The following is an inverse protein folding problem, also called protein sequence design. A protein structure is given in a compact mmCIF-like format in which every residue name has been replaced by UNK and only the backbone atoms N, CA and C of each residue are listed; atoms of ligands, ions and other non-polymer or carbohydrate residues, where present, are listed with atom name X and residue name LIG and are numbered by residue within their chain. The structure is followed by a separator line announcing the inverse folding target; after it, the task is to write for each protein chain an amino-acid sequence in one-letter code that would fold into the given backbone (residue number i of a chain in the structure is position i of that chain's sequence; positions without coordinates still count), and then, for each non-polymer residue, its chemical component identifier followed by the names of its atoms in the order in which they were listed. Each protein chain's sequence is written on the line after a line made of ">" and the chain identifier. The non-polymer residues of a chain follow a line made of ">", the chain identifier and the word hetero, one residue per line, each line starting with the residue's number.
data_IF_633586451462
#
_entry.id   IF_633586451462
#
_cell.length_a   1.000
_cell.length_b   1.000
_cell.length_c   1.000
_cell.angle_alpha   90.00
_cell.angle_beta   90.00
_cell.angle_gamma   90.00
#
_symmetry.space_group_name_H-M   'P 1'
#
loop_
_entity.id
_entity.type
_entity.pdbx_description
1 polymer ?
#
# COMPACT_ATOMS: atom_id res chain seq x y z
N UNK A 1 -4.69 6.37 -26.88
CA UNK A 1 -5.00 7.78 -26.13
C UNK A 1 -3.84 7.81 -24.82
N UNK A 2 -2.82 8.10 -23.91
CA UNK A 2 -1.90 8.22 -22.64
C UNK A 2 -2.48 9.23 -21.46
N UNK A 3 -3.17 8.67 -20.92
CA UNK A 3 -3.61 9.22 -19.63
C UNK A 3 -1.89 9.64 -18.66
N UNK A 4 -1.90 10.97 -18.53
CA UNK A 4 -1.09 11.53 -17.80
C UNK A 4 -1.41 11.25 -16.25
N UNK A 5 -0.63 11.30 -15.24
CA UNK A 5 -0.79 11.75 -13.80
C UNK A 5 -1.51 10.89 -13.38
N UNK A 6 -1.60 9.50 -13.65
CA UNK A 6 -2.24 8.93 -13.26
C UNK A 6 -1.60 8.39 -12.09
N UNK A 7 -2.92 8.23 -10.68
CA UNK A 7 -2.16 7.03 -9.39
C UNK A 7 -1.72 5.40 -10.06
N UNK A 8 -0.63 5.62 -8.68
CA UNK A 8 -0.63 4.26 -9.12
C UNK A 8 -1.69 3.33 -7.86
N UNK A 9 -2.43 2.60 -7.56
CA UNK A 9 -2.69 1.54 -6.94
C UNK A 9 -2.36 0.68 -5.96
N UNK A 10 -1.02 0.66 -5.94
CA UNK A 10 -0.29 -0.35 -5.47
C UNK A 10 0.15 -0.49 -3.85
N UNK A 11 1.35 0.03 -3.58
CA UNK A 11 1.91 1.11 -2.18
C UNK A 11 1.58 2.14 -2.12
N UNK A 12 1.84 2.01 -0.28
CA UNK A 12 1.88 3.59 -0.10
C UNK A 12 2.22 4.83 -1.11
N UNK A 13 2.90 4.40 -1.29
CA UNK A 13 3.93 5.68 -2.29
C UNK A 13 2.77 6.51 -2.96
N UNK A 14 2.19 6.01 -3.58
CA UNK A 14 1.20 6.22 -4.42
C UNK A 14 1.03 7.57 -5.17
N UNK A 15 2.35 6.91 -6.52
CA UNK A 15 2.87 7.68 -7.28
C UNK A 15 1.94 8.50 -8.12
N UNK A 16 2.03 9.43 -8.64
CA UNK A 16 1.23 10.32 -8.99
C UNK A 16 1.47 10.72 -10.52
N UNK A 17 2.55 10.12 -10.83
CA UNK A 17 3.39 11.23 -11.86
C UNK A 17 3.09 9.66 -13.17
N UNK A 18 2.20 9.02 -12.87
CA UNK A 18 2.16 7.38 -14.00
C UNK A 18 1.70 8.25 -15.25
N UNK A 19 2.45 7.28 -16.42
CA UNK A 19 2.00 7.86 -17.32
C UNK A 19 1.00 6.44 -18.37
N UNK A 20 -0.09 6.44 -18.69
CA UNK A 20 -0.63 5.20 -19.03
C UNK A 20 -1.24 5.49 -20.20
N UNK A 21 -0.50 4.08 -21.44
CA UNK A 21 -1.14 4.21 -22.70
C UNK A 21 -2.05 3.08 -22.61
N UNK A 22 -3.20 4.15 -23.72
CA UNK A 22 -4.60 3.09 -23.49
C UNK A 22 -4.73 2.72 -25.12
N UNK A 23 -4.98 1.81 -25.94
CA UNK A 23 -5.03 1.30 -27.02
C UNK A 23 -6.42 0.55 -26.84
N UNK A 24 -7.66 0.28 -27.52
CA UNK A 24 -8.91 -0.20 -27.75
C UNK A 24 -9.21 -0.78 -25.67
N UNK A 25 -9.12 0.19 -25.19
CA UNK A 25 -9.45 0.15 -23.84
C UNK A 25 -8.80 -0.67 -22.80
N UNK A 26 -7.37 -1.11 -23.42
CA UNK A 26 -6.53 -2.00 -22.92
C UNK A 26 -5.16 -1.09 -22.26
N UNK A 27 -4.88 -1.01 -21.43
CA UNK A 27 -3.21 -0.82 -20.98
C UNK A 27 -2.39 -1.24 -21.84
N UNK A 28 -1.46 -0.90 -22.74
CA UNK A 28 -0.76 -1.56 -23.29
C UNK A 28 0.84 -0.94 -22.94
N UNK A 29 1.04 0.40 -22.06
CA UNK A 29 2.06 0.59 -21.50
C UNK A 29 2.22 1.43 -20.46
N UNK A 30 3.11 1.38 -19.65
CA UNK A 30 3.27 1.88 -18.17
C UNK A 30 4.36 3.03 -18.17
N UNK A 31 4.24 4.14 -18.31
CA UNK A 31 6.00 5.05 -17.60
C UNK A 31 6.02 5.31 -16.47
N UNK A 32 6.89 5.59 -15.69
CA UNK A 32 7.46 6.19 -14.68
C UNK A 32 6.80 5.13 -13.26
N UNK A 33 6.22 3.72 -13.32
CA UNK A 33 5.67 2.85 -12.83
C UNK A 33 7.11 1.83 -12.17
N UNK A 34 7.16 1.90 -11.01
CA UNK A 34 7.83 0.89 -10.53
C UNK A 34 7.32 -0.97 -10.70
N UNK A 35 8.27 -1.93 -11.06
CA UNK A 35 7.62 -3.34 -11.45
C UNK A 35 6.21 -3.73 -10.81
N UNK A 36 5.89 -3.62 -9.37
CA UNK A 36 5.18 -3.63 -8.93
C UNK A 36 3.96 -2.56 -9.09
N UNK A 37 4.00 -1.79 -9.53
CA UNK A 37 3.16 -0.74 -10.13
C UNK A 37 2.50 -1.06 -11.71
N UNK A 38 3.90 -1.53 -12.47
CA UNK A 38 3.44 -1.50 -14.03
C UNK A 38 2.69 -3.30 -13.98
N UNK A 39 3.08 -4.16 -12.96
CA UNK A 39 2.61 -5.60 -13.13
C UNK A 39 1.16 -5.35 -12.47
N UNK A 40 0.46 -4.22 -11.63
CA UNK A 40 -0.87 -4.00 -11.67
C UNK A 40 -1.58 -3.31 -12.81
N UNK A 41 -1.23 -2.73 -13.19
CA UNK A 41 -1.90 -2.28 -14.64
C UNK A 41 -1.83 -3.03 -15.74
N UNK A 42 -0.75 -3.99 -15.98
CA UNK A 42 -0.97 -4.60 -17.11
C UNK A 42 -1.24 -5.91 -16.89
N UNK A 43 -1.78 -6.82 -15.62
CA UNK A 43 -2.48 -7.78 -15.42
C UNK A 43 -3.02 -8.62 -15.97
N UNK A 44 -2.97 -9.95 -16.52
CA UNK A 44 -3.70 -10.38 -17.48
C UNK A 44 -5.11 -11.65 -16.68
N UNK A 45 -4.73 -12.03 -15.59
CA UNK A 45 -5.46 -12.43 -14.65
C UNK A 45 -6.98 -12.08 -14.00
N UNK A 46 -8.06 -11.91 -14.67
CA UNK A 46 -8.74 -11.46 -14.00
C UNK A 46 -10.41 -12.33 -14.48
N UNK A 47 -10.98 -12.53 -13.24
CA UNK A 47 -12.43 -13.26 -13.46
C UNK A 47 -13.04 -12.15 -14.24
N UNK A 48 -14.00 -12.79 -15.14
CA UNK A 48 -14.63 -12.48 -15.92
C UNK A 48 -16.04 -11.89 -15.23
N UNK A 49 -16.47 -13.01 -14.55
CA UNK A 49 -17.93 -13.31 -14.13
C UNK A 49 -17.94 -13.58 -12.82
N UNK A 50 -18.77 -13.65 -11.61
CA UNK A 50 -18.77 -13.86 -10.27
C UNK A 50 -18.84 -15.27 -10.81
N UNK A 51 -18.32 -15.87 -9.59
CA UNK A 51 -18.53 -17.15 -9.43
C UNK A 51 -18.92 -18.08 -8.00
N UNK A 52 -20.04 -19.23 -7.95
CA UNK A 52 -20.14 -20.18 -7.18
C UNK A 52 -19.75 -21.05 -7.02
N UNK A 53 -19.09 -21.74 -5.48
CA UNK A 53 -18.75 -22.80 -5.56
C UNK A 53 -20.01 -23.59 -5.41
N UNK A 54 -20.34 -25.09 -5.96
CA UNK A 54 -20.77 -26.20 -5.83
C UNK A 54 -20.40 -27.42 -5.86
N UNK A 55 -20.40 -27.71 -4.44
CA UNK A 55 -19.38 -28.87 -3.60
C UNK A 55 -17.60 -28.57 -4.20
N UNK A 56 -17.10 -29.62 -5.38
CA UNK A 56 -15.87 -29.50 -5.76
C UNK A 56 -15.54 -28.44 -7.04
N UNK A 57 -16.65 -27.80 -7.55
CA UNK A 57 -16.47 -27.06 -8.80
C UNK A 57 -16.85 -25.32 -8.73
N UNK A 58 -16.30 -24.75 -9.30
CA UNK A 58 -16.71 -23.61 -9.12
C UNK A 58 -17.88 -23.65 -10.84
N UNK A 59 -18.77 -22.25 -10.57
CA UNK A 59 -19.77 -22.36 -11.33
C UNK A 59 -19.76 -20.78 -12.27
N UNK A 60 -19.46 -20.51 -13.30
CA UNK A 60 -19.97 -18.88 -13.38
C UNK A 60 -21.22 -18.56 -12.71
N UNK A 61 -21.67 -17.15 -12.65
CA UNK A 61 -23.31 -16.97 -11.83
C UNK A 61 -23.54 -15.60 -12.37
N UNK A 62 -24.50 -14.80 -12.83
CA UNK A 62 -25.09 -13.53 -12.72
C UNK A 62 -24.47 -12.96 -11.26
N UNK A 63 -24.53 -11.85 -11.73
CA UNK A 63 -23.98 -10.66 -10.68
C UNK A 63 -25.33 -10.44 -9.56
N UNK A 64 -26.55 -10.68 -10.13
CA UNK A 64 -27.54 -10.24 -9.18
C UNK A 64 -27.39 -11.65 -7.93
N UNK A 65 -27.37 -12.72 -8.83
CA UNK A 65 -27.48 -14.23 -8.28
C UNK A 65 -26.24 -13.70 -7.32
N UNK A 66 -24.89 -13.11 -7.41
CA UNK A 66 -24.02 -13.43 -6.32
C UNK A 66 -24.72 -12.85 -5.18
N UNK A 67 -24.64 -11.20 -5.37
CA UNK A 67 -25.33 -10.38 -4.95
C UNK A 67 -26.26 -10.74 -4.12
N UNK A 68 -27.07 -10.94 -4.21
CA UNK A 68 -28.51 -11.19 -3.80
C UNK A 68 -27.79 -12.60 -2.41
N UNK A 69 -27.16 -13.56 -3.24
CA UNK A 69 -26.18 -14.77 -2.12
C UNK A 69 -25.57 -14.17 -0.87
N UNK A 70 -24.57 -13.33 -1.31
CA UNK A 70 -23.99 -12.11 -0.64
C UNK A 70 -24.72 -11.32 0.43
N UNK A 71 -25.74 -10.74 0.02
CA UNK A 71 -26.59 -10.18 0.95
C UNK A 71 -27.42 -11.04 1.94
N UNK A 72 -27.96 -12.35 1.26
CA UNK A 72 -28.48 -13.34 2.15
C UNK A 72 -27.63 -14.01 3.32
N UNK A 73 -26.62 -14.01 3.26
CA UNK A 73 -25.22 -14.80 4.24
C UNK A 73 -25.05 -13.82 5.20
N UNK A 74 -25.07 -12.36 4.79
CA UNK A 74 -24.55 -11.83 5.44
C UNK A 74 -25.76 -11.75 6.47
N UNK A 75 -26.71 -11.23 5.75
CA UNK A 75 -28.31 -10.88 6.90
C UNK A 75 -28.61 -12.30 7.85
N UNK A 76 -28.35 -13.30 7.58
CA UNK A 76 -28.34 -14.80 8.24
C UNK A 76 -27.26 -15.28 9.27
N UNK A 77 -25.83 -14.04 9.04
CA UNK A 77 -25.19 -14.50 9.70
C UNK A 77 -24.97 -13.72 11.25
N UNK A 78 -24.97 -14.38 12.28
CA UNK A 78 -25.00 -14.14 13.88
C UNK A 78 -23.99 -12.80 14.20
N UNK A 79 -22.78 -12.96 13.58
CA UNK A 79 -21.68 -11.90 13.76
C UNK A 79 -20.51 -12.46 12.66
N UNK A 80 -21.10 -11.16 10.88
CA UNK A 80 -20.40 -10.73 9.86
C UNK A 80 -19.08 -10.24 10.42
N UNK A 81 -17.99 -10.43 9.85
CA UNK A 81 -16.62 -10.14 9.58
C UNK A 81 -16.63 -9.31 8.16
N UNK A 82 -16.32 -8.19 8.25
CA UNK A 82 -16.21 -7.55 6.68
C UNK A 82 -14.87 -6.86 6.38
N UNK A 83 -13.81 -7.71 6.18
CA UNK A 83 -12.34 -7.64 5.82
C UNK A 83 -12.07 -7.25 4.87
N UNK A 84 -10.73 -6.48 4.78
CA UNK A 84 -10.11 -5.95 3.49
C UNK A 84 -9.95 -4.63 3.26
N UNK A 85 -10.48 -4.07 2.63
CA UNK A 85 -10.89 -2.36 2.51
C UNK A 85 -9.28 -1.92 1.51
N UNK A 86 -8.11 -2.13 1.93
CA UNK A 86 -7.37 -1.26 1.68
C UNK A 86 -6.87 -1.22 0.62
N UNK A 87 -7.66 -1.73 -0.54
CA UNK A 87 -7.40 -2.39 -2.12
C UNK A 87 -8.60 -1.34 -2.94
N UNK A 88 -9.29 -1.06 -2.04
CA UNK A 88 -10.35 0.04 -2.96
C UNK A 88 -10.77 1.59 -2.70
N UNK A 89 -10.98 2.16 -3.15
CA UNK A 89 -11.02 4.28 -2.93
C UNK A 89 -11.99 4.26 -1.76
N UNK A 90 -12.06 5.43 -1.29
CA UNK A 90 -12.65 5.91 0.00
C UNK A 90 -14.22 5.80 -0.21
N UNK A 91 -15.05 5.52 -1.52
CA UNK A 91 -16.56 6.17 -1.33
C UNK A 91 -16.38 4.43 -0.87
N UNK A 92 -15.89 3.53 -1.28
CA UNK A 92 -16.78 2.48 -1.48
C UNK A 92 -16.38 1.93 0.07
N UNK A 93 -15.29 2.22 0.97
CA UNK A 93 -15.30 1.86 1.96
C UNK A 93 -16.22 3.01 2.87
N UNK A 94 -16.66 3.98 2.90
CA UNK A 94 -17.86 4.57 3.45
C UNK A 94 -19.36 3.85 3.06
N UNK A 95 -19.48 2.57 1.86
CA UNK A 95 -20.41 1.85 1.41
C UNK A 95 -20.25 1.22 3.07
N UNK A 96 -19.21 0.35 3.11
CA UNK A 96 -18.66 -0.54 3.95
C UNK A 96 -18.72 -0.53 5.07
N UNK A 97 -18.50 0.29 5.46
CA UNK A 97 -19.32 1.07 6.93
C UNK A 97 -20.55 1.12 7.22
N UNK A 98 -21.52 1.63 6.63
CA UNK A 98 -22.59 1.15 6.08
C UNK A 98 -23.71 0.30 6.27
N UNK A 99 -22.94 -0.54 5.57
CA UNK A 99 -23.16 -2.25 5.08
C UNK A 99 -23.10 -2.62 6.59
N UNK A 100 -21.97 -2.62 7.31
CA UNK A 100 -21.30 -3.41 8.76
C UNK A 100 -22.36 -2.81 9.88
N UNK A 101 -22.67 -1.57 9.72
CA UNK A 101 -24.10 -1.16 10.74
C UNK A 101 -25.20 -2.44 10.41
N UNK A 102 -25.85 -1.80 9.32
CA UNK A 102 -26.81 -2.76 9.03
C UNK A 102 -26.90 -3.78 9.39
N UNK A 103 -25.77 -4.67 9.19
CA UNK A 103 -25.51 -6.44 9.58
C UNK A 103 -25.31 -6.56 10.65
N UNK A 104 -24.93 -5.52 11.47
CA UNK A 104 -24.47 -5.49 12.84
C UNK A 104 -23.41 -6.46 12.88
N UNK A 105 -22.18 -5.96 11.81
CA UNK A 105 -20.83 -6.81 11.85
C UNK A 105 -19.88 -6.25 12.36
N UNK A 106 -18.77 -6.34 12.28
CA UNK A 106 -17.58 -6.16 12.75
C UNK A 106 -16.81 -5.97 11.13
N UNK A 107 -16.42 -4.45 11.03
CA UNK A 107 -15.28 -4.12 9.87
C UNK A 107 -13.79 -4.01 10.50
N UNK A 108 -13.22 -4.42 9.89
CA UNK A 108 -12.14 -4.27 10.25
C UNK A 108 -11.07 -4.55 8.41
N UNK A 109 -10.03 -3.68 8.36
CA UNK A 109 -8.90 -3.82 7.58
C UNK A 109 -7.61 -4.66 7.33
N UNK A 110 -6.63 -4.16 6.48
CA UNK A 110 -5.41 -4.92 6.93
C UNK A 110 -4.28 -4.25 7.75
N UNK A 111 -5.10 -3.19 8.23
CA UNK A 111 -4.10 -2.44 9.45
C UNK A 111 -3.81 -3.36 10.54
N UNK A 112 -4.61 -4.07 11.09
CA UNK A 112 -4.90 -5.08 12.16
C UNK A 112 -3.69 -6.16 11.83
N UNK A 113 -2.85 -6.30 10.80
CA UNK A 113 -2.01 -7.26 10.41
C UNK A 113 -1.00 -6.68 9.90
N UNK A 114 -0.96 -5.12 9.61
CA UNK A 114 0.13 -4.41 9.52
C UNK A 114 0.65 -3.15 10.34
N UNK A 115 -0.21 -1.59 10.13
CA UNK A 115 0.28 -0.82 11.05
C UNK A 115 -0.90 -0.73 12.31
N UNK A 116 -1.36 -1.64 12.16
CA UNK A 116 -2.72 -1.23 13.71
C UNK A 116 -1.79 -1.69 14.93
N UNK A 117 -0.76 -2.00 14.75
CA UNK A 117 0.36 -1.30 16.56
C UNK A 117 0.79 -0.06 16.37
N UNK A 118 1.09 0.37 15.04
CA UNK A 118 1.38 1.48 15.26
C UNK A 118 0.39 2.35 15.28
N UNK A 119 -1.06 2.37 14.95
CA UNK A 119 -2.50 3.00 15.29
C UNK A 119 -2.98 3.20 17.42
N UNK A 120 -2.59 1.70 17.79
CA UNK A 120 -2.44 1.90 19.07
C UNK A 120 -1.79 2.47 20.09
N UNK A 121 -0.39 2.86 19.36
CA UNK A 121 0.88 3.34 19.61
C UNK A 121 0.69 5.03 19.50
N UNK A 122 0.26 5.38 18.38
CA UNK A 122 -0.43 6.65 18.79
C UNK A 122 -1.29 7.48 19.24
N UNK A 123 -2.56 6.36 19.41
CA UNK A 123 -3.66 6.89 20.49
C UNK A 123 -3.18 7.10 22.01
N UNK A 124 -1.80 6.51 22.15
CA UNK A 124 -1.63 6.52 24.03
C UNK A 124 -0.78 7.99 23.66
N UNK A 125 1.03 7.67 22.89
CA UNK A 125 1.37 8.37 22.36
C UNK A 125 1.56 10.14 21.33
N UNK A 126 0.58 9.93 20.93
CA UNK A 126 0.70 11.06 19.85
C UNK A 126 1.36 10.68 18.51
N UNK A 127 0.94 10.93 17.42
CA UNK A 127 1.65 11.20 16.05
C UNK A 127 2.63 12.88 16.07
N UNK A 128 3.82 12.79 16.15
CA UNK A 128 4.73 13.71 15.40
C UNK A 128 4.99 13.00 14.05
N UNK A 129 4.55 13.76 12.76
CA UNK A 129 4.53 13.42 11.10
C UNK A 129 4.98 14.54 10.73
N UNK A 130 5.59 14.20 9.35
CA UNK A 130 5.27 15.42 8.31
C UNK A 130 4.77 14.88 6.86
N UNK A 131 4.55 15.27 5.99
CA UNK A 131 4.27 15.09 4.56
C UNK A 131 5.29 15.28 4.09
N UNK A 132 5.83 13.83 2.61
CA UNK A 132 6.74 13.76 1.66
C UNK A 132 7.55 15.31 1.38
N UNK A 133 7.10 15.66 1.04
CA UNK A 133 7.46 16.74 0.48
C UNK A 133 8.50 17.83 1.82
N UNK A 134 8.19 17.61 3.12
CA UNK A 134 9.11 18.47 3.88
C UNK A 134 10.15 17.43 4.20
N UNK A 135 10.31 16.12 4.33
CA UNK A 135 11.17 14.99 3.84
C UNK A 135 11.86 15.41 2.95
N UNK A 136 11.68 15.61 1.73
CA UNK A 136 12.31 15.71 0.68
C UNK A 136 13.06 17.29 0.41
N UNK A 137 12.31 18.17 0.82
CA UNK A 137 12.91 19.72 1.04
C UNK A 137 13.90 19.68 2.27
N UNK A 138 14.32 18.88 3.29
CA UNK A 138 14.57 19.12 4.25
C UNK A 138 15.33 18.35 5.26
N UNK A 139 15.17 17.04 5.11
CA UNK A 139 15.37 15.87 6.14
C UNK A 139 17.01 15.56 5.55
N UNK A 140 17.83 16.27 6.55
CA UNK A 140 19.72 15.77 6.23
C UNK A 140 19.42 14.53 6.94
N UNK A 141 19.07 13.69 7.87
CA UNK A 141 18.99 12.40 8.06
C UNK A 141 17.54 11.82 7.88
N UNK A 142 18.37 10.40 7.72
CA UNK A 142 16.50 9.41 6.92
C UNK A 142 17.17 8.10 7.57
N UNK A 143 16.00 7.83 8.62
CA UNK A 143 16.31 6.37 9.50
C UNK A 143 15.11 5.37 8.38
N UNK A 144 15.46 4.39 7.91
CA UNK A 144 15.06 3.16 7.67
C UNK A 144 15.29 2.37 8.98
N UNK A 145 14.01 2.16 9.39
CA UNK A 145 13.91 1.18 10.78
C UNK A 145 13.22 0.15 10.61
N UNK A 146 13.56 -0.96 10.41
CA UNK A 146 12.57 -2.23 10.25
C UNK A 146 11.73 -2.31 9.02
N UNK A 147 12.41 -1.16 7.76
CA UNK A 147 11.55 -1.00 6.71
C UNK A 147 12.66 -1.73 5.60
N UNK A 148 12.52 -2.06 4.30
CA UNK A 148 13.10 -2.28 2.99
C UNK A 148 12.65 -1.61 2.11
N UNK A 149 12.44 -0.06 1.67
CA UNK A 149 11.54 0.26 0.83
C UNK A 149 12.29 0.27 -0.92
N UNK A 150 13.21 -0.70 -0.99
CA UNK A 150 13.96 -0.87 -2.33
C UNK A 150 12.95 -1.92 -2.47
N UNK A 151 12.50 -2.82 -2.11
CA UNK A 151 11.17 -4.09 -2.59
C UNK A 151 10.11 -3.82 -2.27
N UNK A 152 9.60 -3.27 -1.52
CA UNK A 152 8.49 -3.12 -0.84
C UNK A 152 7.83 -1.28 -1.37
N UNK A 153 8.63 -0.40 -1.66
CA UNK A 153 8.17 0.91 -1.59
C UNK A 153 8.89 1.33 -2.68
N UNK A 154 9.27 0.46 -4.45
CA UNK A 154 10.84 0.92 -4.76
C UNK A 154 10.84 2.62 -5.17
N UNK A 155 10.29 3.18 -5.40
CA UNK A 155 9.78 4.55 -5.73
C UNK A 155 10.16 5.42 -4.61
N UNK A 156 10.26 5.46 -3.75
CA UNK A 156 10.30 6.38 -2.51
C UNK A 156 11.90 6.65 -1.98
N UNK A 157 12.64 5.94 -2.50
CA UNK A 157 14.02 7.15 -2.46
C UNK A 157 14.54 8.25 -3.47
N UNK A 158 13.92 7.65 -4.67
CA UNK A 158 13.70 8.72 -5.63
C UNK A 158 13.14 9.76 -5.46
N UNK A 159 11.95 9.43 -4.99
CA UNK A 159 11.06 10.86 -4.94
C UNK A 159 10.68 11.35 -4.00
N UNK A 160 11.47 10.85 -2.59
CA UNK A 160 11.54 11.97 -1.37
C UNK A 160 12.83 11.83 -0.46
N UNK A 161 14.09 10.61 -0.72
CA UNK A 161 14.80 10.81 -0.07
C UNK A 161 15.88 10.26 -0.08
N UNK A 162 16.81 9.62 -0.66
CA UNK A 162 18.11 9.30 -0.72
C UNK A 162 18.70 9.98 -1.98
N UNK A 163 17.66 9.82 -3.16
CA UNK A 163 18.03 10.59 -4.65
C UNK A 163 17.11 11.52 -4.83
N UNK A 164 16.39 12.42 -3.89
CA UNK A 164 15.35 13.17 -4.04
C UNK A 164 16.16 14.45 -4.02
N UNK A 165 16.71 15.55 -4.79
CA UNK A 165 17.01 16.80 -4.79
C UNK A 165 15.93 17.37 -4.25
N UNK A 166 16.23 18.50 -3.24
CA UNK A 166 15.35 19.45 -2.45
C UNK A 166 15.59 20.95 -1.82
N UNK A 167 14.83 21.68 -1.88
CA UNK A 167 14.82 22.58 -1.81
C UNK A 167 16.15 23.38 -0.92
N UNK A 168 16.10 22.75 -0.11
CA UNK A 168 17.22 23.30 1.10
C UNK A 168 18.98 21.97 0.62
N UNK A 169 18.44 20.91 0.08
CA UNK A 169 19.29 19.96 -0.20
C UNK A 169 19.97 19.46 -1.74
N UNK A 170 20.60 20.68 -2.19
CA UNK A 170 20.98 20.98 -3.62
C UNK A 170 21.73 19.76 -3.82
N UNK A 171 22.38 18.75 -3.26
CA UNK A 171 22.76 17.41 -3.31
C UNK A 171 22.40 16.24 -2.40
N UNK A 172 21.44 15.75 -2.87
CA UNK A 172 20.63 14.82 -2.09
C UNK A 172 21.63 13.47 -1.77
N UNK A 173 22.54 13.11 -2.30
CA UNK A 173 23.15 12.18 -2.22
C UNK A 173 24.33 12.08 -1.46
N UNK A 174 24.91 13.66 -1.61
CA UNK A 174 26.44 13.99 -0.24
C UNK A 174 25.34 14.64 1.00
N UNK A 175 24.37 15.28 1.17
CA UNK A 175 23.59 16.32 1.98
C UNK A 175 22.78 15.62 2.95
N UNK A 176 22.29 14.20 2.96
CA UNK A 176 21.17 13.37 3.42
C UNK A 176 22.73 12.07 3.80
N UNK A 177 22.94 11.77 5.21
CA UNK A 177 23.10 10.60 5.93
C UNK A 177 21.77 9.58 6.09
N UNK A 178 21.80 8.48 5.74
CA UNK A 178 21.09 7.18 5.35
C UNK A 178 21.16 6.36 6.62
N UNK A 179 20.69 6.19 6.97
CA UNK A 179 21.12 5.30 8.72
C UNK A 179 19.44 3.44 8.24
N UNK A 180 20.18 2.75 8.06
CA UNK A 180 19.03 1.59 7.98
C UNK A 180 19.30 0.58 9.46
N UNK A 181 17.95 0.57 9.92
CA UNK A 181 18.27 -0.77 11.18
C UNK A 181 17.36 -1.73 10.60
N UNK A 182 17.54 -3.05 10.75
CA UNK A 182 17.23 -4.28 10.51
C UNK A 182 18.16 -5.43 10.82
N UNK A 183 17.34 -6.54 10.98
CA UNK A 183 18.15 -7.82 11.49
C UNK A 183 18.69 -8.59 10.49
N UNK A 184 18.41 -8.07 8.82
CA UNK A 184 18.79 -8.33 7.88
C UNK A 184 19.72 -7.07 6.86
N UNK A 185 20.55 -7.92 6.47
CA UNK A 185 21.51 -6.68 5.38
C UNK A 185 20.61 -6.83 4.09
N UNK A 186 19.76 -5.89 3.83
CA UNK A 186 18.93 -6.17 2.49
C UNK A 186 19.38 -5.01 1.72
N UNK A 187 18.75 -5.07 0.22
CA UNK A 187 19.55 -4.01 -0.67
C UNK A 187 19.30 -2.56 0.08
N UNK A 188 18.27 -2.40 1.05
CA UNK A 188 17.92 -0.97 1.32
C UNK A 188 19.47 -0.85 2.23
N UNK A 189 19.77 -1.83 3.09
CA UNK A 189 21.00 -1.38 3.84
C UNK A 189 22.12 -1.59 3.12
N UNK A 190 22.27 -1.97 2.00
CA UNK A 190 23.42 -1.69 0.96
C UNK A 190 23.85 -0.51 0.78
N UNK A 191 22.65 0.22 0.14
CA UNK A 191 23.08 1.68 0.23
C UNK A 191 22.96 3.01 1.13
N UNK A 192 22.96 2.35 2.80
CA UNK A 192 23.12 3.04 3.80
C UNK A 192 24.54 3.75 4.19
N UNK A 193 24.67 4.58 4.20
CA UNK A 193 25.60 5.26 5.13
C UNK A 193 25.93 4.36 6.27
N UNK A 194 25.24 3.79 7.01
CA UNK A 194 25.27 3.20 8.30
C UNK A 194 24.26 1.95 8.44
N UNK A 195 24.31 1.11 8.51
CA UNK A 195 23.85 -0.29 8.87
C UNK A 195 24.14 -0.63 10.59
N UNK A 196 22.50 -0.66 11.13
CA UNK A 196 22.72 -1.05 12.29
C UNK A 196 21.96 -2.30 12.51
N UNK A 197 23.06 -3.79 12.48
CA UNK A 197 21.86 -5.09 12.24
C UNK A 197 21.74 -5.58 13.76
N UNK A 198 20.23 -5.14 14.14
CA UNK A 198 19.72 -5.39 15.65
C UNK A 198 19.24 -7.02 14.94
N UNK A 199 18.85 -8.16 16.62
CA UNK A 199 18.32 -8.99 16.74
C UNK A 199 16.79 -8.84 16.55
N UNK A 200 16.34 -10.43 16.40
CA UNK A 200 15.23 -10.07 16.04
C UNK A 200 14.44 -9.78 17.51
N UNK A 201 13.37 -8.60 17.44
CA UNK A 201 12.90 -8.35 18.43
C UNK A 201 13.57 -7.69 19.28
N UNK A 202 14.73 -7.11 18.91
CA UNK A 202 15.46 -6.03 20.01
C UNK A 202 15.31 -4.83 19.75
N UNK A 203 14.65 -4.49 18.62
CA UNK A 203 14.33 -2.93 18.67
C UNK A 203 14.05 -1.90 20.01
N UNK A 204 12.94 -2.40 20.40
CA UNK A 204 12.79 -2.14 22.16
C UNK A 204 13.47 -1.76 23.00
N UNK A 205 14.55 -2.84 23.08
CA UNK A 205 15.89 -2.16 23.74
C UNK A 205 16.98 -1.26 23.42
N UNK A 206 16.73 -0.92 21.68
CA UNK A 206 17.74 -0.12 21.23
C UNK A 206 17.40 1.74 21.20
#
# INVERSE_FOLDING_TARGET
>A
MIVKDAVCPFCGCLCDDIEVEVEEGRVVAVTNACELGTKKFTGEKRLKNPILRDGNEWKDITYDTAIRYAADMLLSAERPLLYGWSGTHGEAQCVGVHMAELVRGVIDNTSSVCHGPSILAIQEVGHPGCTLGVVKNRADLVIYWGSNPIDAHPRHLSRYTRYAEGFFLENAFRDRKVIVVDVRKTETANIADEFVQIKPGGDYAV
#
